data_IF_178552856329
#
_entry.id   IF_178552856329
#
_cell.length_a   1.000
_cell.length_b   1.000
_cell.length_c   1.000
_cell.angle_alpha   90.00
_cell.angle_beta   90.00
_cell.angle_gamma   90.00
#
_symmetry.space_group_name_H-M   'P 1'
#
loop_
_entity.id
_entity.type
_entity.pdbx_description
1 polymer ?
#
# COMPACT_ATOMS: atom_id res chain seq x y z
N UNK A 1 19.07 -21.49 47.66
CA UNK A 1 19.90 -21.30 46.35
C UNK A 1 19.43 -20.38 45.21
N UNK A 2 18.83 -18.91 45.81
CA UNK A 2 18.87 -18.28 44.43
C UNK A 2 19.26 -17.21 43.86
N UNK A 3 21.05 -17.65 43.51
CA UNK A 3 21.48 -16.90 42.96
C UNK A 3 21.19 -16.99 41.35
N UNK A 4 20.32 -18.04 40.41
CA UNK A 4 19.91 -17.57 39.08
C UNK A 4 18.21 -17.34 39.01
N UNK A 5 17.61 -17.49 39.68
CA UNK A 5 16.49 -16.35 39.71
C UNK A 5 16.33 -15.53 39.49
N UNK A 6 17.12 -13.96 40.12
CA UNK A 6 17.09 -12.98 39.69
C UNK A 6 17.69 -12.80 38.32
N UNK A 7 18.90 -13.61 37.85
CA UNK A 7 19.55 -12.96 36.55
C UNK A 7 18.23 -13.38 35.21
N UNK A 8 17.73 -15.08 35.40
CA UNK A 8 16.81 -15.19 34.72
C UNK A 8 15.90 -14.08 34.58
N UNK A 9 14.89 -13.12 35.92
CA UNK A 9 13.72 -12.32 35.70
C UNK A 9 14.62 -11.34 35.20
N UNK A 10 16.10 -10.91 35.30
CA UNK A 10 16.17 -9.98 34.33
C UNK A 10 16.74 -10.10 33.13
N UNK A 11 16.62 -11.33 32.83
CA UNK A 11 16.82 -11.75 31.53
C UNK A 11 15.12 -11.90 30.60
N UNK A 12 14.31 -12.30 31.62
CA UNK A 12 13.09 -12.21 30.77
C UNK A 12 12.68 -10.48 30.61
N UNK A 13 12.60 -10.08 31.74
CA UNK A 13 12.65 -8.61 31.45
C UNK A 13 12.78 -7.83 30.12
N UNK A 14 14.31 -7.87 29.99
CA UNK A 14 14.93 -7.79 28.67
C UNK A 14 14.57 -8.16 27.78
N UNK A 15 14.42 -9.33 27.25
CA UNK A 15 13.44 -10.40 26.53
C UNK A 15 12.34 -9.65 25.77
N UNK A 16 11.41 -9.22 26.83
CA UNK A 16 9.87 -8.67 26.55
C UNK A 16 10.06 -7.54 26.21
N UNK A 17 10.93 -6.52 26.43
CA UNK A 17 11.51 -5.07 26.15
C UNK A 17 12.15 -5.20 25.00
N UNK A 18 12.91 -6.40 24.17
CA UNK A 18 13.55 -6.46 22.95
C UNK A 18 11.98 -7.08 21.98
N UNK A 19 11.23 -8.06 22.62
CA UNK A 19 9.86 -8.41 21.73
C UNK A 19 9.62 -7.13 21.81
N UNK A 20 8.82 -6.41 22.38
CA UNK A 20 7.55 -5.18 22.24
C UNK A 20 9.15 -4.04 21.17
N UNK A 21 9.94 -3.79 21.56
CA UNK A 21 11.12 -3.28 20.65
C UNK A 21 10.80 -4.04 18.98
N UNK A 22 11.13 -5.14 19.01
CA UNK A 22 10.76 -5.92 17.42
C UNK A 22 9.43 -5.51 17.14
N UNK A 23 7.99 -5.76 17.60
CA UNK A 23 6.84 -5.19 16.97
C UNK A 23 6.82 -3.96 16.59
N UNK A 24 7.47 -3.01 17.52
CA UNK A 24 7.42 -1.62 16.74
C UNK A 24 8.33 -1.31 15.51
N UNK A 25 9.30 -1.69 15.80
CA UNK A 25 9.86 -1.71 14.35
C UNK A 25 9.32 -2.61 13.25
N UNK A 26 8.44 -3.60 13.48
CA UNK A 26 7.80 -4.47 12.24
C UNK A 26 6.90 -3.75 11.83
N UNK A 27 5.97 -2.89 13.00
CA UNK A 27 4.97 -2.13 12.37
C UNK A 27 5.27 -0.33 11.65
N UNK A 28 6.35 -0.08 12.32
CA UNK A 28 7.47 1.31 11.36
C UNK A 28 7.51 0.65 9.99
N UNK A 29 8.28 -0.71 9.53
CA UNK A 29 8.29 -1.10 8.29
C UNK A 29 7.09 -0.95 7.39
N UNK A 30 6.00 -1.71 8.14
CA UNK A 30 4.58 -2.20 7.76
C UNK A 30 4.71 -0.63 7.05
N UNK A 31 3.87 0.33 8.11
CA UNK A 31 3.69 1.53 8.03
C UNK A 31 4.65 2.32 6.84
N UNK A 32 5.61 2.23 6.75
CA UNK A 32 6.86 2.53 5.87
C UNK A 32 6.39 1.89 4.24
N UNK A 33 6.35 0.78 3.68
CA UNK A 33 5.75 0.23 3.21
C UNK A 33 4.98 0.55 2.24
N UNK A 34 3.48 0.62 3.11
CA UNK A 34 2.47 1.41 3.09
C UNK A 34 2.34 3.01 2.26
N UNK A 35 3.33 3.49 3.11
CA UNK A 35 3.09 5.00 2.43
C UNK A 35 4.32 4.96 1.15
N UNK A 36 5.13 3.92 0.63
CA UNK A 36 5.96 4.16 -0.50
C UNK A 36 5.00 3.23 -1.36
N UNK A 37 4.40 2.35 -1.39
CA UNK A 37 3.15 1.62 -2.44
C UNK A 37 1.98 3.05 -2.65
N UNK A 38 1.57 3.60 -1.90
CA UNK A 38 0.71 4.78 -2.02
C UNK A 38 1.53 5.60 -3.14
N UNK A 39 2.76 6.17 -2.53
CA UNK A 39 3.56 7.36 -3.39
C UNK A 39 3.63 6.75 -4.43
N UNK A 40 4.28 5.72 -5.12
CA UNK A 40 4.45 4.50 -6.19
C UNK A 40 3.34 4.92 -7.00
N UNK A 41 1.93 4.32 -6.64
CA UNK A 41 0.78 4.62 -7.34
C UNK A 41 0.45 5.64 -7.64
N UNK A 42 0.17 7.08 -6.78
CA UNK A 42 -0.09 8.49 -6.87
C UNK A 42 1.26 9.00 -8.68
N UNK A 43 2.57 8.71 -8.31
CA UNK A 43 3.71 8.83 -9.22
C UNK A 43 3.25 8.24 -10.36
N UNK A 44 3.07 6.98 -10.75
CA UNK A 44 2.79 6.46 -12.16
C UNK A 44 1.34 6.63 -12.43
N UNK A 45 -0.03 6.93 -11.27
CA UNK A 45 -0.97 7.92 -12.20
C UNK A 45 -0.65 8.79 -12.77
N UNK A 46 -0.31 9.80 -11.53
CA UNK A 46 -0.22 10.92 -11.92
C UNK A 46 0.71 11.24 -13.57
N UNK A 47 1.57 10.59 -13.47
CA UNK A 47 2.63 10.23 -14.75
C UNK A 47 1.98 9.68 -15.76
N UNK A 48 1.00 9.05 -15.74
CA UNK A 48 0.15 7.91 -17.10
C UNK A 48 -0.44 9.19 -17.76
N UNK A 49 -1.70 10.01 -16.55
CA UNK A 49 -2.54 10.97 -16.61
C UNK A 49 -1.45 11.93 -17.30
N UNK A 50 -0.76 12.89 -17.04
CA UNK A 50 0.41 13.57 -17.90
C UNK A 50 0.66 12.93 -19.57
N UNK A 51 0.99 11.76 -19.83
CA UNK A 51 1.12 11.14 -21.00
C UNK A 51 0.16 10.54 -21.84
N UNK A 52 -1.13 10.80 -21.28
CA UNK A 52 -2.47 10.44 -21.88
C UNK A 52 -2.70 11.97 -22.56
N UNK A 53 -2.66 13.17 -21.21
CA UNK A 53 -2.65 14.48 -21.99
C UNK A 53 -1.91 15.32 -23.19
N UNK A 54 -0.86 14.57 -23.45
CA UNK A 54 -0.15 14.84 -24.74
C UNK A 54 -0.05 13.77 -25.94
N UNK A 55 -1.40 12.85 -25.85
CA UNK A 55 -1.59 12.05 -27.41
C UNK A 55 -2.20 12.61 -27.71
N UNK A 56 -2.31 12.03 -29.20
CA UNK A 56 -3.13 12.81 -29.98
C UNK A 56 -4.62 12.23 -29.76
N UNK A 57 -5.78 12.70 -29.62
CA UNK A 57 -7.65 12.82 -29.51
C UNK A 57 -7.48 11.25 -29.89
N UNK A 58 -7.09 10.63 -31.13
CA UNK A 58 -7.36 9.36 -30.98
C UNK A 58 -6.46 7.91 -30.36
N UNK A 59 -5.57 8.31 -30.22
CA UNK A 59 -5.02 7.93 -28.94
C UNK A 59 -5.13 7.79 -27.29
N UNK A 60 -6.10 9.05 -27.21
CA UNK A 60 -6.10 9.59 -25.90
C UNK A 60 -6.99 7.97 -25.21
N UNK A 61 -8.12 8.35 -25.89
CA UNK A 61 -9.15 7.16 -25.68
C UNK A 61 -9.16 5.65 -25.41
N UNK A 62 -8.28 5.46 -26.37
CA UNK A 62 -7.81 3.81 -26.25
C UNK A 62 -7.07 3.47 -24.99
N UNK A 63 -6.30 4.74 -24.93
CA UNK A 63 -5.21 4.25 -23.91
C UNK A 63 -6.00 4.36 -22.56
N UNK A 64 -6.60 5.27 -22.16
CA UNK A 64 -7.60 5.82 -21.02
C UNK A 64 -8.95 4.30 -20.92
N UNK A 65 -9.31 3.73 -22.48
CA UNK A 65 -10.41 2.58 -22.54
C UNK A 65 -9.28 1.37 -21.60
N UNK A 66 -8.12 1.25 -21.89
CA UNK A 66 -7.18 0.08 -21.18
C UNK A 66 -7.18 0.15 -19.60
N UNK A 67 -6.68 1.15 -19.31
CA UNK A 67 -6.65 1.46 -18.01
C UNK A 67 -7.72 1.11 -17.23
N UNK A 68 -8.90 1.86 -17.72
CA UNK A 68 -9.96 1.52 -16.82
C UNK A 68 -10.73 0.40 -16.96
N UNK A 69 -10.48 -0.77 -17.59
CA UNK A 69 -10.63 -2.12 -17.38
C UNK A 69 -10.17 -2.85 -16.08
N UNK A 70 -9.09 -2.22 -16.05
CA UNK A 70 -8.32 -2.69 -14.63
C UNK A 70 -8.56 -1.91 -13.28
N UNK A 71 -9.98 -1.08 -13.29
CA UNK A 71 -10.60 -0.28 -12.50
C UNK A 71 -11.48 -1.60 -11.97
N UNK A 72 -11.91 -2.12 -11.21
CA UNK A 72 -12.71 -3.38 -10.68
C UNK A 72 -13.75 -2.97 -9.77
N UNK A 73 -13.22 -1.46 -8.54
CA UNK A 73 -14.15 -1.57 -7.53
C UNK A 73 -15.24 -0.53 -7.91
N UNK A 74 -16.32 -0.58 -7.59
CA UNK A 74 -17.69 -0.36 -7.75
C UNK A 74 -17.64 1.12 -7.55
N UNK A 75 -17.25 1.46 -6.63
CA UNK A 75 -17.03 2.79 -5.87
C UNK A 75 -16.22 3.59 -6.86
N UNK A 76 -15.17 3.10 -7.00
CA UNK A 76 -14.14 3.64 -7.81
C UNK A 76 -14.12 3.66 -9.37
N UNK A 77 -15.19 2.96 -9.80
CA UNK A 77 -15.75 2.82 -11.17
C UNK A 77 -16.94 4.53 -11.28
N UNK A 78 -17.73 4.23 -10.14
CA UNK A 78 -18.72 5.15 -10.40
C UNK A 78 -18.25 6.41 -9.52
N UNK A 79 -17.15 6.97 -8.79
CA UNK A 79 -16.37 8.16 -9.13
C UNK A 79 -15.51 8.51 -9.77
N UNK A 80 -15.36 7.21 -11.01
CA UNK A 80 -14.70 8.29 -12.21
C UNK A 80 -15.91 8.00 -13.47
N UNK A 81 -17.26 7.70 -13.03
CA UNK A 81 -18.12 7.42 -14.13
C UNK A 81 -17.93 6.75 -15.36
N UNK A 82 -17.13 5.42 -14.61
CA UNK A 82 -17.42 4.55 -15.89
C UNK A 82 -18.47 3.29 -15.61
N UNK A 83 -19.22 2.79 -16.91
CA UNK A 83 -20.29 1.82 -16.62
C UNK A 83 -19.83 0.65 -15.10
N UNK A 84 -20.81 0.22 -14.88
CA UNK A 84 -20.12 -1.05 -13.92
C UNK A 84 -20.16 -1.94 -14.57
N UNK A 85 -19.06 -3.05 -14.26
CA UNK A 85 -18.98 -4.35 -14.85
C UNK A 85 -20.12 -4.60 -14.45
N UNK A 86 -20.61 -6.00 -15.65
CA UNK A 86 -21.93 -6.57 -15.31
C UNK A 86 -21.37 -7.88 -14.77
N UNK A 87 -21.84 -8.62 -13.52
CA UNK A 87 -21.80 -9.44 -12.89
C UNK A 87 -21.57 -10.69 -13.58
N UNK A 88 -20.83 -11.34 -14.61
CA UNK A 88 -20.90 -12.20 -15.23
C UNK A 88 -20.56 -13.24 -13.98
#
# INVERSE_FOLDING_TARGET
MPKYTEQIAKIEERLEQQRQRLRDLKAQETKQHRRDETRRKILYGAAFLSLVDKLPEEKRHSSLDRIQRYICRAKDREFLGLPPLDAS
#
